data_IF_950636668968
#
_entry.id   IF_950636668968
#
_cell.length_a   1.000
_cell.length_b   1.000
_cell.length_c   1.000
_cell.angle_alpha   90.00
_cell.angle_beta   90.00
_cell.angle_gamma   90.00
#
_symmetry.space_group_name_H-M   'P 1'
#
loop_
_entity.id
_entity.type
_entity.pdbx_description
1 polymer ?
#
# COMPACT_ATOMS: atom_id res chain seq x y z
N UNK A 1 3.71 -31.85 -16.18
CA UNK A 1 4.09 -30.81 -16.83
C UNK A 1 3.20 -30.20 -16.72
N UNK A 2 4.05 -28.79 -16.01
CA UNK A 2 3.34 -27.87 -15.56
C UNK A 2 2.91 -26.99 -17.45
N UNK A 3 2.41 -26.13 -17.70
CA UNK A 3 2.29 -25.45 -19.15
C UNK A 3 2.16 -23.92 -18.63
N UNK A 4 1.81 -23.07 -17.59
CA UNK A 4 1.68 -22.27 -17.66
C UNK A 4 1.68 -22.23 -16.07
N UNK A 5 2.26 -20.50 -15.68
CA UNK A 5 3.07 -19.95 -14.54
C UNK A 5 2.07 -17.89 -14.75
N UNK A 6 1.29 -18.09 -13.29
CA UNK A 6 0.74 -16.61 -13.54
C UNK A 6 1.60 -16.28 -12.14
N UNK A 7 2.06 -15.08 -12.04
CA UNK A 7 2.31 -14.54 -10.96
C UNK A 7 1.85 -13.35 -10.21
N UNK A 8 1.99 -13.62 -9.20
CA UNK A 8 1.21 -12.41 -8.23
C UNK A 8 2.18 -11.05 -8.69
N UNK A 9 2.17 -9.59 -8.74
CA UNK A 9 2.96 -8.46 -8.43
C UNK A 9 4.02 -8.23 -7.43
N UNK A 10 2.86 -7.53 -6.39
CA UNK A 10 3.38 -7.21 -4.84
C UNK A 10 3.91 -8.35 -4.50
N UNK A 11 5.05 -8.46 -3.63
CA UNK A 11 5.81 -9.49 -2.61
C UNK A 11 6.16 -10.45 -3.32
N UNK A 12 5.83 -10.35 -4.72
CA UNK A 12 6.31 -11.74 -5.20
C UNK A 12 7.28 -11.45 -6.82
N UNK A 13 7.12 -10.24 -7.54
CA UNK A 13 8.01 -9.90 -8.39
C UNK A 13 8.62 -8.72 -7.98
N UNK A 14 7.76 -7.56 -7.32
CA UNK A 14 8.78 -6.45 -6.45
C UNK A 14 8.08 -6.17 -4.99
N UNK A 15 9.32 -5.90 -4.46
CA UNK A 15 9.35 -4.91 -3.55
C UNK A 15 8.76 -3.58 -3.74
N UNK A 16 7.35 -3.42 -3.17
CA UNK A 16 6.40 -2.23 -3.63
C UNK A 16 6.05 -1.45 -2.13
N UNK A 17 6.14 -2.22 -0.91
CA UNK A 17 6.13 -1.34 0.25
C UNK A 17 6.88 -0.45 0.78
N UNK A 18 7.86 0.03 0.40
CA UNK A 18 8.31 1.26 0.85
C UNK A 18 6.89 2.34 -0.03
N UNK A 19 6.81 1.97 -1.05
CA UNK A 19 5.98 2.76 -2.19
C UNK A 19 4.17 2.53 -1.44
N UNK A 20 4.00 1.58 -1.20
CA UNK A 20 2.81 1.61 -0.23
C UNK A 20 2.89 1.78 0.92
N UNK A 21 3.47 2.24 2.16
CA UNK A 21 3.87 2.44 3.30
C UNK A 21 3.75 4.30 2.97
N UNK A 22 4.72 4.88 1.90
CA UNK A 22 4.62 6.38 1.67
C UNK A 22 3.15 6.90 1.30
N UNK A 23 2.68 5.90 0.56
CA UNK A 23 1.25 6.68 0.09
C UNK A 23 0.16 6.04 1.35
N UNK A 24 0.11 5.05 1.98
CA UNK A 24 -0.70 5.30 2.89
C UNK A 24 -0.44 5.97 3.96
N UNK A 25 0.64 6.47 4.43
CA UNK A 25 0.84 7.85 5.14
C UNK A 25 0.86 8.97 5.17
N UNK A 26 0.58 9.36 3.43
CA UNK A 26 0.10 10.44 2.81
C UNK A 26 -1.19 10.56 3.04
N UNK A 27 -2.13 9.48 2.64
CA UNK A 27 -3.52 9.20 3.26
C UNK A 27 -3.35 9.90 4.84
N UNK A 28 -2.99 9.23 5.33
CA UNK A 28 -2.79 9.58 7.08
C UNK A 28 -2.92 11.35 6.98
N UNK A 29 -1.61 11.52 6.70
CA UNK A 29 -1.45 13.01 6.92
C UNK A 29 -2.65 13.44 6.71
N UNK A 30 -3.41 13.39 5.33
CA UNK A 30 -4.71 13.74 4.65
C UNK A 30 -5.75 14.42 5.43
N UNK A 31 -5.78 13.01 6.08
CA UNK A 31 -6.85 12.91 6.95
C UNK A 31 -6.58 13.36 8.84
N UNK A 32 -5.40 13.88 8.78
CA UNK A 32 -5.11 14.63 10.04
C UNK A 32 -4.76 13.43 11.43
N UNK A 33 -3.99 12.36 10.78
CA UNK A 33 -4.10 11.58 11.53
C UNK A 33 -2.06 11.38 11.17
N UNK A 34 -1.97 10.83 12.79
CA UNK A 34 -0.47 10.05 13.03
C UNK A 34 -0.17 9.34 11.66
N UNK A 35 1.31 9.46 11.15
CA UNK A 35 1.79 8.13 10.09
C UNK A 35 2.40 7.13 11.25
N UNK A 36 2.01 5.91 10.24
CA UNK A 36 2.84 4.94 10.35
C UNK A 36 3.75 4.33 10.29
N UNK A 37 4.94 3.88 11.50
CA UNK A 37 5.91 2.98 10.87
C UNK A 37 5.97 1.94 10.32
N UNK A 38 6.70 1.62 9.67
CA UNK A 38 7.10 -0.03 8.55
C UNK A 38 6.36 -0.97 9.56
N UNK A 39 6.89 -1.30 11.12
CA UNK A 39 6.59 -1.92 11.83
C UNK A 39 5.07 -2.21 12.04
N UNK A 40 4.45 -1.27 12.17
CA UNK A 40 2.81 -1.31 12.46
C UNK A 40 2.31 -1.24 11.30
N UNK A 41 2.55 -0.83 10.13
CA UNK A 41 2.21 -1.41 8.91
C UNK A 41 1.33 -2.61 8.78
N UNK A 42 3.42 -3.53 8.60
CA UNK A 42 3.42 -5.12 8.90
C UNK A 42 2.57 -5.39 9.67
N UNK A 43 1.95 -4.77 10.90
CA UNK A 43 1.40 -5.49 11.79
C UNK A 43 -0.02 -5.50 11.52
N UNK A 44 -0.48 -4.45 11.04
CA UNK A 44 -1.67 -4.07 11.17
C UNK A 44 -2.45 -4.01 9.69
N UNK A 45 -1.46 -3.98 8.94
CA UNK A 45 -2.02 -4.14 7.06
C UNK A 45 -2.79 -5.40 6.69
N UNK A 46 -4.45 -5.22 6.27
CA UNK A 46 -5.00 -6.27 5.72
C UNK A 46 -6.07 -6.20 4.72
N UNK A 47 -6.05 -7.43 4.15
CA UNK A 47 -7.10 -7.12 2.69
C UNK A 47 -8.05 -7.30 3.74
N UNK A 48 -9.47 -7.34 2.52
CA UNK A 48 -9.37 -5.75 1.65
C UNK A 48 -9.21 -4.85 2.35
N UNK A 49 -8.18 -3.88 1.65
CA UNK A 49 -7.00 -2.85 2.38
C UNK A 49 -8.23 -1.66 2.85
N UNK A 50 -9.88 -1.44 2.95
CA UNK A 50 -10.74 -0.60 2.73
C UNK A 50 -10.91 -0.99 4.76
N UNK A 51 -10.95 -2.35 4.82
CA UNK A 51 -11.06 -2.70 6.21
C UNK A 51 -9.80 -2.18 7.46
N UNK A 52 -8.98 -2.14 6.53
CA UNK A 52 -7.48 -1.29 7.22
C UNK A 52 -7.78 -0.29 7.47
N UNK A 53 -8.04 0.40 6.46
CA UNK A 53 -8.55 2.36 7.00
C UNK A 53 -9.71 2.37 7.48
N UNK A 54 -10.46 1.76 7.51
CA UNK A 54 -11.67 1.66 8.61
C UNK A 54 -11.31 2.12 10.01
N UNK A 55 -10.45 1.38 10.38
CA UNK A 55 -9.78 1.12 11.72
C UNK A 55 -8.98 2.68 11.83
N UNK A 56 -8.35 3.22 10.76
CA UNK A 56 -7.62 4.17 11.32
C UNK A 56 -8.21 5.87 10.83
N UNK A 57 -8.85 5.91 9.58
CA UNK A 57 -9.54 7.14 9.09
C UNK A 57 -11.17 6.76 8.83
N UNK A 58 -12.20 6.09 9.57
CA UNK A 58 -13.29 5.67 8.86
C UNK A 58 -14.10 6.72 8.68
N UNK A 59 -13.80 8.30 8.99
CA UNK A 59 -14.50 9.18 8.38
C UNK A 59 -13.87 9.56 7.07
N UNK A 60 -13.25 8.71 6.26
CA UNK A 60 -12.76 9.22 5.12
C UNK A 60 -13.54 8.45 3.93
N UNK A 61 -14.28 8.58 2.93
CA UNK A 61 -14.92 7.99 1.82
C UNK A 61 -14.22 7.32 1.37
N UNK A 62 -14.58 6.26 0.94
CA UNK A 62 -13.79 5.49 0.11
C UNK A 62 -13.10 5.76 -1.26
N UNK A 63 -13.73 6.80 -1.91
CA UNK A 63 -13.15 7.66 -3.22
C UNK A 63 -12.51 8.30 -3.06
N UNK A 64 -12.28 8.90 -1.78
CA UNK A 64 -11.23 9.86 -1.16
C UNK A 64 -10.14 9.15 -0.89
N UNK A 65 -9.95 8.02 -0.56
CA UNK A 65 -8.90 6.95 0.39
C UNK A 65 -8.14 6.78 -1.18
N UNK A 66 -9.23 5.91 -2.39
CA UNK A 66 -8.58 5.91 -3.50
C UNK A 66 -7.65 6.90 -3.93
N UNK A 67 -8.29 7.39 -4.37
CA UNK A 67 -7.80 8.99 -5.00
C UNK A 67 -6.29 9.57 -4.34
N UNK A 68 -6.33 9.45 -2.84
CA UNK A 68 -5.16 10.07 -2.47
C UNK A 68 -4.20 9.12 -2.44
N UNK A 69 -4.54 8.26 -2.11
CA UNK A 69 -3.37 6.14 -2.31
C UNK A 69 -2.90 6.45 -3.88
N UNK A 70 -3.62 6.72 -4.65
CA UNK A 70 -2.99 6.57 -6.07
C UNK A 70 -1.93 7.63 -6.39
N UNK A 71 -2.55 8.67 -5.59
CA UNK A 71 -1.47 10.12 -6.37
C UNK A 71 -0.80 9.90 -5.59
N UNK A 72 -0.65 9.49 -4.44
CA UNK A 72 0.76 9.50 -3.91
C UNK A 72 1.55 8.06 -4.48
N UNK A 73 0.95 7.04 -4.59
CA UNK A 73 1.38 6.19 -5.15
C UNK A 73 1.96 6.39 -6.17
N UNK A 74 1.69 7.00 -7.41
CA UNK A 74 2.30 7.89 -8.73
C UNK A 74 3.27 8.37 -8.47
N UNK A 75 3.39 9.29 -7.04
CA UNK A 75 4.72 10.11 -6.77
C UNK A 75 5.77 9.35 -6.26
N UNK A 76 5.45 8.03 -5.73
CA UNK A 76 6.35 7.18 -4.99
C UNK A 76 6.85 6.04 -5.53
N UNK A 77 6.66 5.61 -7.15
CA UNK A 77 6.59 4.38 -7.64
C UNK A 77 8.08 3.99 -8.27
N UNK A 78 8.66 5.57 -8.10
CA UNK A 78 10.30 5.16 -8.19
C UNK A 78 11.01 4.43 -7.14
N UNK A 79 10.38 4.39 -6.21
CA UNK A 79 10.72 3.14 -4.83
C UNK A 79 10.47 1.98 -4.69
N UNK A 80 9.54 1.46 -6.09
CA UNK A 80 9.21 -0.24 -6.17
C UNK A 80 10.71 -0.63 -7.07
N UNK A 81 10.98 -2.26 -6.50
CA UNK A 81 12.38 -2.49 -6.80
C UNK A 81 12.04 -4.01 -7.21
N UNK A 82 12.43 -4.72 -8.17
CA UNK A 82 12.78 -6.15 -8.44
C UNK A 82 12.63 -6.70 -7.15
N UNK A 83 12.43 -7.83 -6.73
CA UNK A 83 12.63 -8.31 -5.91
C UNK A 83 13.73 -9.21 -6.29
N UNK A 84 15.07 -9.83 -4.98
CA UNK A 84 16.64 -10.67 -5.66
C UNK A 84 15.29 -11.87 -6.40
N UNK A 85 16.15 -12.11 -7.77
CA UNK A 85 16.03 -13.10 -8.66
C UNK A 85 14.06 -13.17 -9.50
N UNK A 86 13.52 -11.90 -9.31
CA UNK A 86 12.55 -12.14 -9.53
C UNK A 86 12.50 -11.64 -11.50
#
# INVERSE_FOLDING_TARGET
>A
MIRNIIFDWSGTLVDDLPAVLAATNAVFRQAGVPEMSLEEFRREFCLPFKKFYDRHVPHVPLQDLERWFHTAFEEAQDRVQPLPHA
#
